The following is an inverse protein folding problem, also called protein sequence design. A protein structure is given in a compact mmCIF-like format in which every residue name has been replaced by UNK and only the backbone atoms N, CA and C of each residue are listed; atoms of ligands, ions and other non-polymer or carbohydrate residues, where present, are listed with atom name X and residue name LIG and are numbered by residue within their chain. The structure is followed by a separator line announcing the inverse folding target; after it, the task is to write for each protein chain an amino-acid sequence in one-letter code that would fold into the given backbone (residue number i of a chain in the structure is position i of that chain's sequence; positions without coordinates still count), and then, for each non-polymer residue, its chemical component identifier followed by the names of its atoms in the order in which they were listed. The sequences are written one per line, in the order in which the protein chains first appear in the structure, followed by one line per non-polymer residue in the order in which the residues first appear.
data_IF_622871243964
#
_entry.id   IF_622871243964
#
_cell.length_a   1.000
_cell.length_b   1.000
_cell.length_c   1.000
_cell.angle_alpha   90.00
_cell.angle_beta   90.00
_cell.angle_gamma   90.00
#
_symmetry.space_group_name_H-M   'P 1'
#
loop_
_entity.id
_entity.type
_entity.pdbx_description
1 polymer ?
#
# COMPACT_ATOMS: atom_id res chain seq x y z
N UNK A 1 -25.16 -33.84 27.69
CA UNK A 1 -24.92 -32.76 27.29
C UNK A 1 -25.52 -32.51 25.78
N UNK A 2 -26.05 -31.92 25.45
CA UNK A 2 -26.91 -31.72 24.41
C UNK A 2 -26.62 -31.34 23.17
N UNK A 3 -26.86 -31.85 22.40
CA UNK A 3 -26.09 -31.29 20.99
C UNK A 3 -26.38 -29.92 20.27
N UNK A 4 -27.72 -29.36 20.62
CA UNK A 4 -28.06 -27.91 20.44
C UNK A 4 -27.08 -27.14 21.12
N UNK A 5 -26.32 -27.24 22.03
CA UNK A 5 -25.94 -26.03 22.88
C UNK A 5 -24.38 -26.09 22.31
N UNK A 6 -23.75 -27.27 21.86
CA UNK A 6 -22.50 -27.51 21.07
C UNK A 6 -22.70 -26.50 20.04
N UNK A 7 -23.93 -26.68 18.84
CA UNK A 7 -24.26 -26.17 17.53
C UNK A 7 -24.41 -24.41 18.30
N UNK A 8 -24.88 -24.09 19.27
CA UNK A 8 -25.00 -22.46 19.43
C UNK A 8 -23.79 -22.08 19.78
N UNK A 9 -23.20 -22.83 20.46
CA UNK A 9 -21.99 -21.86 20.94
C UNK A 9 -20.13 -22.24 19.76
N UNK A 10 -20.54 -22.96 18.04
CA UNK A 10 -19.81 -23.22 17.42
C UNK A 10 -20.21 -21.81 16.29
N UNK A 11 -21.82 -21.60 16.39
CA UNK A 11 -22.23 -20.50 15.55
C UNK A 11 -21.77 -19.05 16.31
N UNK A 12 -22.02 -18.78 17.65
CA UNK A 12 -21.50 -17.76 18.32
C UNK A 12 -19.82 -17.58 18.51
N UNK A 13 -19.22 -18.85 18.58
CA UNK A 13 -17.72 -18.35 18.14
C UNK A 13 -17.41 -18.21 16.60
N UNK A 14 -18.12 -18.11 15.67
CA UNK A 14 -17.70 -18.00 14.16
C UNK A 14 -18.43 -16.80 14.26
N UNK A 15 -19.05 -15.77 15.20
CA UNK A 15 -19.54 -14.70 14.69
C UNK A 15 -18.88 -13.48 15.51
N UNK A 16 -17.56 -13.90 16.63
CA UNK A 16 -16.50 -13.55 17.22
C UNK A 16 -15.18 -13.25 16.29
N UNK A 17 -15.61 -14.44 14.83
CA UNK A 17 -14.01 -14.12 14.34
C UNK A 17 -13.86 -13.29 13.90
N UNK A 18 -13.08 -12.11 13.89
CA UNK A 18 -12.43 -10.82 13.19
C UNK A 18 -11.22 -11.57 12.24
N UNK A 19 -11.98 -11.69 10.85
CA UNK A 19 -11.05 -11.66 9.82
C UNK A 19 -9.88 -10.21 9.63
N UNK A 20 -9.01 -10.62 9.83
CA UNK A 20 -7.81 -9.86 9.10
C UNK A 20 -7.56 -9.71 7.45
N UNK A 21 -7.85 -8.38 7.11
CA UNK A 21 -7.69 -8.39 5.51
C UNK A 21 -6.04 -7.83 5.30
N UNK A 22 -5.57 -8.93 4.97
CA UNK A 22 -3.92 -7.99 4.61
C UNK A 22 -3.92 -8.08 3.37
N UNK A 23 -3.62 -7.10 2.68
CA UNK A 23 -3.43 -6.40 1.29
C UNK A 23 -2.18 -6.42 1.33
N UNK A 24 -1.57 -7.04 -0.44
CA UNK A 24 -0.24 -7.22 -0.37
C UNK A 24 -0.29 -6.64 -2.40
N UNK A 25 0.47 -5.56 -2.63
CA UNK A 25 1.10 -4.91 -3.49
C UNK A 25 1.96 -4.85 -4.07
N UNK A 26 2.77 -6.11 -5.17
CA UNK A 26 3.96 -5.68 -5.33
C UNK A 26 4.30 -4.94 -7.20
N UNK A 27 3.65 -3.92 -7.34
CA UNK A 27 3.38 -3.14 -8.56
C UNK A 27 3.28 -3.85 -9.73
N UNK A 28 3.10 -5.15 -9.70
CA UNK A 28 3.05 -6.18 -10.87
C UNK A 28 4.83 -6.49 -11.51
N UNK A 29 4.31 -6.48 -12.85
CA UNK A 29 5.65 -6.53 -13.74
C UNK A 29 6.16 -5.13 -14.84
N UNK A 30 7.32 -4.96 -15.06
CA UNK A 30 7.42 -4.18 -15.96
C UNK A 30 8.69 -4.70 -16.37
N UNK A 31 9.10 -4.17 -17.99
CA UNK A 31 10.32 -4.41 -18.80
C UNK A 31 11.32 -2.74 -18.84
N UNK A 32 10.64 -2.04 -18.16
CA UNK A 32 11.64 -0.50 -18.45
C UNK A 32 10.55 0.46 -17.63
N UNK A 33 11.15 1.57 -17.51
CA UNK A 33 10.60 2.77 -16.96
C UNK A 33 9.37 2.98 -17.81
N UNK A 34 8.05 2.79 -16.87
CA UNK A 34 6.82 2.71 -17.22
C UNK A 34 6.03 3.98 -16.52
N UNK A 35 5.25 5.02 -17.36
CA UNK A 35 4.25 5.75 -16.36
C UNK A 35 3.45 5.22 -15.96
N UNK A 36 2.72 5.55 -14.38
CA UNK A 36 1.46 4.91 -14.02
C UNK A 36 0.64 4.80 -14.63
N UNK A 37 0.11 5.48 -15.47
CA UNK A 37 -1.00 5.51 -16.30
C UNK A 37 -1.41 4.41 -17.04
N UNK A 38 -0.07 4.70 -17.95
CA UNK A 38 0.38 2.95 -18.62
C UNK A 38 0.32 1.76 -18.18
N UNK A 39 0.66 1.18 -16.84
CA UNK A 39 0.74 0.51 -15.90
C UNK A 39 -0.69 0.06 -15.36
N UNK A 40 -1.68 1.13 -14.86
CA UNK A 40 -2.91 1.47 -14.58
C UNK A 40 -3.79 0.63 -15.79
N UNK A 41 -3.69 1.40 -17.29
CA UNK A 41 -4.88 0.89 -18.26
C UNK A 41 -3.69 -0.42 -19.07
N UNK A 42 -2.47 -0.69 -18.75
CA UNK A 42 -2.31 -2.18 -19.31
C UNK A 42 -3.24 -3.64 -18.15
N UNK A 43 -3.57 -2.94 -16.71
CA UNK A 43 -4.09 -3.34 -15.78
C UNK A 43 -3.05 -4.46 -15.07
N UNK A 44 -1.82 -3.69 -15.02
CA UNK A 44 -0.25 -4.20 -14.70
C UNK A 44 0.16 -4.62 -13.43
N UNK A 45 -0.73 -3.36 -11.93
CA UNK A 45 -0.91 -3.32 -10.94
C UNK A 45 -1.31 -4.77 -10.16
N UNK A 46 -0.92 -5.33 -9.23
CA UNK A 46 -1.60 -6.58 -8.94
C UNK A 46 -2.88 -6.42 -8.28
N UNK A 47 -3.21 -5.59 -7.23
CA UNK A 47 -4.39 -4.69 -6.41
C UNK A 47 -5.36 -4.27 -7.66
N UNK A 48 -5.59 -4.90 -8.82
CA UNK A 48 -5.91 -4.01 -10.04
C UNK A 48 -7.85 -3.38 -10.20
N UNK A 49 -8.38 -3.36 -8.36
CA UNK A 49 -9.49 -3.35 -8.50
C UNK A 49 -9.07 -1.76 -7.57
N UNK A 50 -7.92 -1.06 -7.61
CA UNK A 50 -8.20 0.15 -7.20
C UNK A 50 -7.69 1.13 -8.10
N UNK A 51 -7.56 2.36 -8.32
CA UNK A 51 -7.16 3.39 -9.26
C UNK A 51 -5.96 3.63 -9.23
N UNK A 52 -4.89 3.80 -9.66
CA UNK A 52 -3.36 4.08 -9.21
C UNK A 52 -2.97 5.27 -10.61
N UNK A 53 -2.64 6.32 -9.21
CA UNK A 53 -2.50 7.72 -10.47
C UNK A 53 -1.32 8.40 -9.93
N UNK A 54 -0.71 9.05 -10.51
CA UNK A 54 0.92 10.14 -10.16
C UNK A 54 1.59 10.39 -11.33
N UNK A 55 2.79 11.05 -11.22
CA UNK A 55 3.97 11.43 -12.01
C UNK A 55 5.03 10.55 -11.95
N UNK A 56 5.40 9.64 -10.88
CA UNK A 56 6.38 8.80 -10.97
C UNK A 56 6.15 7.42 -11.43
N UNK A 57 7.20 6.94 -11.56
CA UNK A 57 7.44 5.87 -12.63
C UNK A 57 7.33 4.63 -12.01
N UNK A 58 6.42 3.66 -13.15
CA UNK A 58 6.91 2.03 -12.28
C UNK A 58 8.36 1.08 -13.19
N UNK A 59 9.04 0.94 -11.97
CA UNK A 59 10.34 0.24 -12.91
C UNK A 59 10.64 -0.83 -12.21
N UNK A 60 11.55 -1.87 -13.03
CA UNK A 60 11.98 -3.19 -12.90
C UNK A 60 13.40 -2.71 -12.43
N UNK A 61 13.64 -2.00 -11.29
CA UNK A 61 14.98 -1.93 -9.84
C UNK A 61 14.96 -2.89 -9.49
N UNK A 62 16.33 -3.42 -9.11
CA UNK A 62 16.75 -4.57 -8.22
C UNK A 62 15.33 -5.02 -6.97
N UNK A 63 14.94 -5.84 -7.37
CA UNK A 63 13.93 -6.45 -6.20
C UNK A 63 13.73 -5.98 -4.80
N UNK A 64 12.29 -5.37 -4.77
CA UNK A 64 12.51 -5.42 -3.04
C UNK A 64 12.29 -6.81 -2.96
N UNK A 65 12.56 -7.20 -1.40
CA UNK A 65 12.20 -8.58 -1.01
C UNK A 65 10.58 -8.79 -1.41
N UNK A 66 9.95 -10.05 -1.75
CA UNK A 66 8.87 -9.82 -1.95
C UNK A 66 8.20 -9.68 -3.70
N UNK A 67 9.04 -9.34 -4.46
CA UNK A 67 9.27 -9.19 -5.95
C UNK A 67 8.58 -8.18 -6.46
N UNK A 68 8.56 -8.11 -7.80
CA UNK A 68 7.43 -6.91 -8.72
C UNK A 68 8.61 -5.48 -9.11
N UNK A 69 7.70 -4.95 -9.75
CA UNK A 69 8.30 -4.04 -10.51
C UNK A 69 8.38 -3.13 -8.86
N UNK A 70 8.92 -1.27 -9.01
CA UNK A 70 9.20 -0.75 -7.50
C UNK A 70 8.17 1.01 -8.12
N UNK A 71 7.51 1.36 -7.41
CA UNK A 71 7.59 3.27 -7.77
C UNK A 71 8.92 3.39 -7.43
N UNK A 72 8.98 4.39 -8.43
CA UNK A 72 10.52 5.56 -8.47
C UNK A 72 10.03 7.02 -8.39
N UNK A 73 10.09 7.28 -7.42
CA UNK A 73 10.13 8.87 -7.29
C UNK A 73 11.32 9.53 -7.79
N UNK A 74 11.35 10.35 -8.69
CA UNK A 74 12.52 11.27 -9.08
C UNK A 74 12.55 11.93 -7.96
N UNK A 75 13.54 12.88 -7.67
CA UNK A 75 13.80 14.17 -6.75
C UNK A 75 13.54 15.06 -7.99
N UNK A 76 12.35 15.62 -7.40
CA UNK A 76 11.56 17.06 -7.81
C UNK A 76 10.30 17.59 -6.90
N UNK A 77 10.20 18.54 -7.36
CA UNK A 77 8.72 19.13 -6.34
C UNK A 77 7.72 18.95 -7.16
N UNK A 78 6.62 17.95 -6.48
CA UNK A 78 5.35 18.01 -6.73
C UNK A 78 5.27 16.14 -7.15
N UNK A 79 6.54 15.60 -7.13
CA UNK A 79 5.91 14.09 -7.51
C UNK A 79 5.50 12.80 -6.21
N UNK A 80 4.41 12.35 -6.98
CA UNK A 80 3.82 11.73 -6.35
C UNK A 80 3.45 10.27 -6.85
N UNK A 81 2.83 9.32 -6.15
CA UNK A 81 2.17 8.03 -6.17
C UNK A 81 1.16 7.74 -5.30
N UNK A 82 -0.47 8.17 -6.23
CA UNK A 82 -1.39 7.93 -5.38
C UNK A 82 -2.40 6.83 -5.92
N UNK A 83 -3.03 5.99 -4.72
CA UNK A 83 -4.26 5.31 -4.65
C UNK A 83 -5.47 5.38 -4.25
N UNK A 84 -6.03 5.10 -5.25
CA UNK A 84 -7.36 5.53 -4.58
C UNK A 84 -8.73 4.55 -4.47
N UNK A 85 -9.71 4.61 -4.02
CA UNK A 85 -10.46 3.50 -3.46
C UNK A 85 -10.06 2.30 -2.68
N UNK A 86 -9.04 3.05 -1.36
CA UNK A 86 -8.50 1.89 -0.35
C UNK A 86 -9.57 2.91 1.32
N UNK A 87 -10.14 2.17 1.57
CA UNK A 87 -10.98 2.62 2.80
C UNK A 87 -10.46 1.93 3.87
N UNK A 88 -9.90 1.93 5.15
CA UNK A 88 -10.07 1.49 6.23
C UNK A 88 -11.16 1.49 7.42
N UNK A 89 -12.44 1.70 6.55
CA UNK A 89 -13.74 1.82 7.33
C UNK A 89 -13.62 -0.14 7.67
N UNK A 90 -13.92 -0.41 9.06
CA UNK A 90 -14.17 -1.67 9.40
C UNK A 90 -12.84 -2.13 10.02
N UNK A 91 -11.70 -1.64 9.84
CA UNK A 91 -10.61 -2.20 10.36
C UNK A 91 -10.70 -1.20 11.77
N UNK A 92 -10.18 -2.18 13.02
CA UNK A 92 -9.88 -1.82 14.25
C UNK A 92 -8.01 -1.49 14.11
N UNK A 93 -7.54 -1.46 14.00
CA UNK A 93 -5.71 -2.15 13.74
C UNK A 93 -5.20 -2.58 12.43
N UNK A 94 -5.05 -0.80 11.82
CA UNK A 94 -4.77 -0.91 10.57
C UNK A 94 -3.05 -0.88 11.13
N UNK A 95 -2.46 -1.79 10.10
CA UNK A 95 -0.82 -1.20 9.69
C UNK A 95 -0.63 -1.44 8.16
N UNK A 96 0.89 -0.31 8.17
CA UNK A 96 0.90 0.12 6.44
C UNK A 96 2.41 0.19 6.54
N UNK A 97 2.77 -0.80 5.95
CA UNK A 97 4.51 -0.94 5.74
C UNK A 97 4.54 -0.37 4.23
N UNK A 98 5.44 0.15 4.34
CA UNK A 98 6.62 0.69 3.10
C UNK A 98 8.05 -0.05 3.02
N UNK A 99 8.57 -0.70 2.13
CA UNK A 99 9.46 -0.81 1.72
C UNK A 99 10.51 -0.03 0.59
N UNK A 100 11.22 0.91 1.64
CA UNK A 100 11.57 2.68 0.42
C UNK A 100 13.02 2.07 0.78
N UNK A 101 13.89 2.39 -0.55
CA UNK A 101 15.20 2.29 -1.47
C UNK A 101 16.00 3.76 -1.98
N UNK A 102 16.57 4.54 -0.96
CA UNK A 102 17.06 5.73 -1.27
C UNK A 102 18.35 5.39 -2.40
N UNK A 103 18.14 5.76 -3.37
CA UNK A 103 19.75 6.49 -4.40
C UNK A 103 20.07 7.33 -3.67
N UNK A 104 21.38 7.14 -3.11
CA UNK A 104 22.01 8.20 -2.81
C UNK A 104 23.66 7.93 -1.68
N UNK A 105 24.70 7.76 -1.71
CA UNK A 105 25.57 7.77 -1.07
C UNK A 105 25.84 8.21 0.55
N UNK A 106 24.82 9.01 1.00
CA UNK A 106 24.23 9.50 2.06
C UNK A 106 23.44 8.07 2.81
N UNK A 107 23.37 7.72 4.13
CA UNK A 107 23.00 6.45 4.22
C UNK A 107 21.31 6.69 4.16
N UNK A 108 21.01 4.83 4.23
CA UNK A 108 19.17 4.44 4.20
C UNK A 108 18.43 6.07 4.93
N UNK A 109 18.80 6.08 6.04
CA UNK A 109 18.38 6.99 6.88
C UNK A 109 17.03 8.37 5.83
N UNK A 110 15.73 7.71 5.64
CA UNK A 110 15.09 9.25 5.07
C UNK A 110 14.89 10.06 6.37
N UNK A 111 14.66 11.22 6.23
CA UNK A 111 13.35 12.22 7.08
C UNK A 111 12.16 12.04 6.68
N UNK A 112 11.24 12.25 7.62
CA UNK A 112 10.00 12.81 7.53
C UNK A 112 10.00 13.71 6.59
N UNK A 113 10.72 14.81 6.22
CA UNK A 113 10.62 15.89 5.02
C UNK A 113 10.89 15.10 4.06
N UNK A 114 11.55 13.96 3.42
CA UNK A 114 12.19 13.61 2.03
C UNK A 114 11.05 12.40 1.45
N UNK A 115 10.21 12.01 2.54
CA UNK A 115 9.15 11.34 1.99
C UNK A 115 7.71 11.29 2.80
N UNK A 116 6.88 11.48 2.22
CA UNK A 116 5.82 12.17 3.06
C UNK A 116 4.69 11.05 2.84
N UNK A 117 4.02 10.42 3.75
CA UNK A 117 2.63 9.53 3.73
C UNK A 117 1.27 10.18 3.63
N UNK A 118 0.29 10.33 2.98
CA UNK A 118 -1.01 11.11 3.16
C UNK A 118 -2.05 10.23 3.27
N UNK A 119 -3.21 10.76 3.26
CA UNK A 119 -4.43 10.11 3.47
C UNK A 119 -5.72 11.62 3.03
N UNK A 120 -6.41 10.85 2.23
CA UNK A 120 -7.45 11.79 2.25
C UNK A 120 -8.97 10.78 2.23
N UNK A 121 -10.09 11.74 2.36
CA UNK A 121 -11.15 11.11 2.44
C UNK A 121 -12.58 11.89 1.39
N UNK A 122 -11.70 13.09 0.74
CA UNK A 122 -12.37 14.20 -0.68
C UNK A 122 -11.51 13.23 -1.97
N UNK A 123 -10.07 13.28 -1.52
CA UNK A 123 -9.32 12.90 -3.23
C UNK A 123 -8.96 14.42 -3.54
N UNK A 124 -9.06 15.33 -2.64
CA UNK A 124 -8.53 17.09 -2.78
C UNK A 124 -7.81 17.45 -1.77
N UNK A 125 -7.95 17.01 -0.10
CA UNK A 125 -7.58 17.31 0.65
C UNK A 125 -6.64 16.72 1.63
N UNK A 126 -5.44 16.74 1.37
CA UNK A 126 -4.43 15.28 1.87
C UNK A 126 -4.45 15.84 3.77
N UNK A 127 -4.10 15.13 4.84
CA UNK A 127 -3.16 15.21 5.63
C UNK A 127 -2.28 14.08 5.67
N UNK A 128 -1.31 14.94 6.63
CA UNK A 128 0.14 13.33 6.80
C UNK A 128 -0.20 12.54 7.35
N UNK A 129 0.18 11.51 7.38
CA UNK A 129 -0.27 10.31 8.36
C UNK A 129 1.44 10.36 9.06
N UNK A 130 1.56 10.98 10.44
CA UNK A 130 2.30 10.95 11.00
C UNK A 130 2.41 9.41 11.71
N UNK A 131 3.79 8.89 11.33
CA UNK A 131 4.26 7.34 11.66
C UNK A 131 5.12 7.81 13.50
N UNK A 132 4.39 7.50 14.33
CA UNK A 132 5.29 7.27 15.65
C UNK A 132 6.54 5.84 15.67
N UNK A 133 7.11 6.35 14.90
CA UNK A 133 8.80 5.22 14.81
C UNK A 133 8.46 4.07 13.77
N UNK A 134 9.42 4.16 12.97
CA UNK A 134 9.91 2.46 12.46
C UNK A 134 10.86 1.61 13.26
N UNK A 135 10.19 0.54 13.07
CA UNK A 135 11.04 -0.73 14.09
C UNK A 135 11.27 -1.56 12.98
#
# INVERSE_FOLDING_TARGET
MNRTFYTFLLVLISMYSKSQITLNETMGTVSGTTPISTHQNNGGFTQGQWNYTGNADVRATSVSPGGGANIFITMGPGQFFRLDGLSGTGCTALDLQFRIWKNGGAGNSLTITEFLVQTSSDGINFTDINWEGIH
#
